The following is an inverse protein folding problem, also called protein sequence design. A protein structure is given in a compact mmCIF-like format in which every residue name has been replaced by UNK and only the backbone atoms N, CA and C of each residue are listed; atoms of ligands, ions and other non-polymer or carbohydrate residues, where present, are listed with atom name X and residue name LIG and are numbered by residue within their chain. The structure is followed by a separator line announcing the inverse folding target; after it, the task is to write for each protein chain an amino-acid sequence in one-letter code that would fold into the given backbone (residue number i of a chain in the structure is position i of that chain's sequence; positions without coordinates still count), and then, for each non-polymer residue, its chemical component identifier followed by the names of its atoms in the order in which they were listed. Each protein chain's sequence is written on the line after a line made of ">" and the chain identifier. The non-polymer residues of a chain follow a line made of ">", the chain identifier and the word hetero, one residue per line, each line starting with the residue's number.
data_IF_249727646447
#
_entry.id   IF_249727646447
#
_cell.length_a   1.000
_cell.length_b   1.000
_cell.length_c   1.000
_cell.angle_alpha   90.00
_cell.angle_beta   90.00
_cell.angle_gamma   90.00
#
_symmetry.space_group_name_H-M   'P 1'
#
loop_
_entity.id
_entity.type
_entity.pdbx_description
1 polymer ?
#
# COMPACT_ATOMS: atom_id res chain seq x y z
N UNK A 1 -3.17 17.93 -24.97
CA UNK A 1 -2.04 17.91 -24.14
C UNK A 1 -2.71 18.15 -22.33
N UNK A 2 -2.68 17.08 -21.99
CA UNK A 2 -3.60 17.41 -20.57
C UNK A 2 -2.55 17.74 -19.39
N UNK A 3 -2.61 19.26 -18.94
CA UNK A 3 -2.50 20.21 -18.13
C UNK A 3 -2.82 19.71 -16.86
N UNK A 4 -2.56 18.94 -15.76
CA UNK A 4 -2.82 18.22 -14.51
C UNK A 4 -2.61 19.62 -13.56
N UNK A 5 -3.87 20.29 -13.22
CA UNK A 5 -3.35 21.89 -12.40
C UNK A 5 -3.32 21.25 -11.20
N UNK A 6 -1.74 21.82 -10.79
CA UNK A 6 -1.27 21.85 -9.19
C UNK A 6 -2.36 22.50 -8.12
N UNK A 7 -2.84 21.87 -7.88
CA UNK A 7 -3.25 22.83 -6.02
C UNK A 7 -4.17 21.74 -5.29
N UNK A 8 -3.12 20.51 -4.93
CA UNK A 8 -3.33 19.95 -3.97
C UNK A 8 -2.07 20.13 -3.51
N UNK A 9 -1.82 20.73 -2.19
CA UNK A 9 -0.42 20.03 -1.49
C UNK A 9 -1.00 19.09 -0.09
N UNK A 10 -0.67 17.58 -0.65
CA UNK A 10 -1.03 16.60 -0.22
C UNK A 10 0.56 17.09 1.01
N UNK A 11 0.13 16.81 2.36
CA UNK A 11 1.34 16.71 3.26
C UNK A 11 1.67 15.65 3.41
N UNK A 12 3.30 15.80 2.27
CA UNK A 12 3.62 14.85 1.20
C UNK A 12 3.96 13.96 1.78
N UNK A 13 4.40 14.03 3.57
CA UNK A 13 5.09 12.81 3.92
C UNK A 13 3.79 11.57 4.66
N UNK A 14 2.60 11.74 4.31
CA UNK A 14 1.92 10.95 5.62
C UNK A 14 0.55 9.99 4.46
N UNK A 15 -0.10 10.57 3.21
CA UNK A 15 -1.29 9.99 2.72
C UNK A 15 0.18 9.49 1.41
N UNK A 16 1.05 9.38 0.88
CA UNK A 16 1.29 8.82 -0.13
C UNK A 16 2.20 7.42 0.51
N UNK A 17 2.94 7.21 1.24
CA UNK A 17 3.40 6.82 1.69
C UNK A 17 1.98 5.72 2.49
N UNK A 18 1.42 6.04 2.91
CA UNK A 18 0.07 5.21 3.37
C UNK A 18 -0.48 4.37 2.36
N UNK A 19 -1.10 5.32 0.68
CA UNK A 19 -1.12 4.89 -0.19
C UNK A 19 -0.54 3.58 -0.64
N UNK A 20 1.18 3.77 -0.99
CA UNK A 20 1.97 2.59 -1.23
C UNK A 20 1.96 1.18 -0.02
N UNK A 21 1.69 1.61 0.82
CA UNK A 21 1.56 0.40 1.53
C UNK A 21 0.08 -0.37 1.77
N UNK A 22 -1.03 0.09 1.27
CA UNK A 22 -2.15 -0.19 1.05
C UNK A 22 -2.30 -0.96 -0.72
N UNK A 23 -1.78 -0.38 -1.65
CA UNK A 23 -1.23 -0.84 -2.75
C UNK A 23 -0.24 -2.20 -2.30
N UNK A 24 0.52 -1.68 -1.41
CA UNK A 24 1.28 -3.51 -1.40
C UNK A 24 0.73 -4.47 -0.55
N UNK A 25 -0.21 -3.96 0.47
CA UNK A 25 -1.13 -5.34 0.77
C UNK A 25 -1.97 -5.90 0.29
N UNK A 26 -2.74 -5.03 -0.60
CA UNK A 26 -3.69 -5.45 -1.87
C UNK A 26 -2.58 -6.03 -3.21
N UNK A 27 -1.57 -5.59 -3.45
CA UNK A 27 -0.79 -6.60 -4.55
C UNK A 27 0.27 -7.85 -3.59
N UNK A 28 0.58 -7.69 -2.39
CA UNK A 28 0.23 -9.05 -1.96
C UNK A 28 -0.53 -10.35 -2.13
N UNK A 29 -2.13 -9.83 -1.69
CA UNK A 29 -3.27 -10.55 -1.14
C UNK A 29 -3.56 -11.38 -2.99
N UNK A 30 -3.03 -10.41 -3.90
CA UNK A 30 -3.07 -10.68 -5.33
C UNK A 30 -2.01 -11.59 -5.67
N UNK A 31 -2.65 -13.12 -6.56
CA UNK A 31 -1.90 -14.26 -7.49
C UNK A 31 -0.06 -13.71 -7.58
N UNK A 32 -0.31 -12.43 -8.50
CA UNK A 32 0.57 -11.21 -8.77
C UNK A 32 1.23 -10.32 -7.76
N UNK A 33 2.33 -11.04 -6.79
CA UNK A 33 2.90 -11.27 -6.11
C UNK A 33 3.78 -9.72 -6.37
N UNK A 34 3.65 -8.46 -6.68
CA UNK A 34 4.33 -7.11 -6.77
C UNK A 34 5.46 -6.94 -5.92
N UNK A 35 6.54 -6.94 -6.62
CA UNK A 35 7.81 -5.98 -5.32
C UNK A 35 7.53 -5.14 -4.83
N UNK A 36 8.02 -4.67 -3.58
CA UNK A 36 8.17 -3.65 -3.16
C UNK A 36 9.15 -2.38 -3.74
N UNK A 37 10.18 -3.12 -4.60
CA UNK A 37 10.57 -2.46 -5.50
C UNK A 37 9.95 -1.71 -6.57
N UNK A 38 9.32 -2.45 -7.08
CA UNK A 38 8.29 -1.72 -8.48
C UNK A 38 7.24 -1.13 -7.73
N UNK A 39 7.01 -1.35 -6.49
CA UNK A 39 5.82 -0.25 -5.80
C UNK A 39 6.94 1.24 -5.31
N UNK A 40 7.75 1.07 -5.23
CA UNK A 40 8.61 1.95 -4.40
C UNK A 40 8.99 3.02 -5.88
N UNK A 41 9.12 2.32 -7.07
CA UNK A 41 9.18 2.52 -8.72
C UNK A 41 7.81 3.76 -8.98
N UNK A 42 7.16 2.93 -8.94
CA UNK A 42 6.08 3.69 -9.10
C UNK A 42 5.41 4.96 -8.69
N UNK A 43 5.33 4.61 -7.25
CA UNK A 43 5.00 5.83 -6.36
C UNK A 43 6.00 6.51 -5.74
N UNK A 44 7.42 6.60 -5.58
CA UNK A 44 8.61 6.94 -5.93
C UNK A 44 9.08 7.15 -4.13
N UNK A 45 7.92 6.40 -3.57
CA UNK A 45 8.31 6.36 -2.02
C UNK A 45 9.78 5.18 -1.67
N UNK A 46 10.14 5.48 -0.87
CA UNK A 46 11.41 4.45 -0.11
C UNK A 46 10.71 3.53 0.20
N UNK A 47 11.38 2.02 -0.21
CA UNK A 47 11.05 0.85 0.68
C UNK A 47 10.83 0.79 1.91
N UNK A 48 11.68 1.28 2.36
CA UNK A 48 11.67 1.68 4.53
C UNK A 48 10.80 2.34 4.88
N UNK A 49 9.85 3.52 4.37
CA UNK A 49 8.27 3.29 4.54
C UNK A 49 7.80 3.19 4.13
N UNK A 50 7.47 2.80 2.79
CA UNK A 50 6.41 1.91 2.54
C UNK A 50 6.07 0.42 3.44
N UNK A 51 7.29 -0.54 4.10
CA UNK A 51 7.53 -1.50 5.18
C UNK A 51 7.34 -0.52 6.23
N UNK A 52 7.59 0.74 6.68
CA UNK A 52 7.31 1.09 8.24
C UNK A 52 5.34 1.62 8.20
N UNK A 53 5.26 1.80 7.03
CA UNK A 53 3.66 2.48 6.70
C UNK A 53 2.74 0.92 7.18
N UNK A 54 3.25 -0.20 6.14
CA UNK A 54 3.12 -1.47 6.47
C UNK A 54 2.96 -2.02 7.71
N UNK A 55 3.95 -1.79 8.17
CA UNK A 55 3.54 -2.23 9.72
C UNK A 55 2.53 -1.48 11.01
N UNK A 56 2.56 -0.10 10.72
CA UNK A 56 1.27 0.60 11.09
C UNK A 56 -0.24 -0.05 10.95
N UNK A 57 -0.35 -0.50 9.62
CA UNK A 57 -1.90 -0.76 8.79
C UNK A 57 -1.95 -2.17 9.02
N UNK A 58 -1.08 -3.13 9.52
CA UNK A 58 -0.81 -4.59 9.50
C UNK A 58 -2.43 -4.49 10.42
N UNK A 59 -2.30 -4.08 12.00
CA UNK A 59 -3.45 -4.45 12.19
C UNK A 59 -4.86 -4.19 12.00
N UNK A 60 -4.88 -3.22 11.32
CA UNK A 60 -6.29 -3.01 10.80
C UNK A 60 -6.60 -3.57 9.64
N UNK A 61 -5.87 -4.48 8.93
CA UNK A 61 -5.52 -4.76 7.35
C UNK A 61 -6.58 -5.57 6.87
N UNK A 62 -7.87 -6.26 7.99
CA UNK A 62 -8.80 -6.79 8.07
C UNK A 62 -10.14 -5.82 8.33
N UNK A 63 -9.98 -4.79 9.00
CA UNK A 63 -11.12 -3.40 8.45
C UNK A 63 -10.74 -3.01 7.33
N UNK A 64 -9.49 -2.56 6.60
CA UNK A 64 -9.75 -1.85 5.56
C UNK A 64 -9.73 -2.82 4.02
N UNK A 65 -9.30 -4.04 4.43
CA UNK A 65 -9.62 -4.90 3.16
C UNK A 65 -11.16 -5.23 3.40
N UNK A 66 -12.28 -4.91 1.99
CA UNK A 66 -13.33 -5.50 2.47
C UNK A 66 -13.55 -6.96 2.12
N UNK A 67 -14.51 -7.77 2.92
CA UNK A 67 -14.70 -9.12 2.65
C UNK A 67 -14.85 -9.82 1.47
N UNK A 68 -15.33 -8.97 0.68
CA UNK A 68 -15.42 -9.56 -1.21
C UNK A 68 -14.34 -9.60 -1.65
N UNK A 69 -13.21 -8.59 -1.48
CA UNK A 69 -11.29 -8.76 -2.33
C UNK A 69 -10.84 -10.00 -1.39
N UNK A 70 -10.76 -9.91 -0.09
CA UNK A 70 -9.80 -11.11 0.36
C UNK A 70 -10.89 -11.48 1.24
N UNK A 71 -10.68 -12.95 1.93
CA UNK A 71 -10.54 -13.50 3.21
C UNK A 71 -9.76 -13.61 3.85
N UNK A 72 -9.94 -13.68 5.42
CA UNK A 72 -9.21 -13.87 6.64
C UNK A 72 -8.07 -14.65 6.63
N UNK A 73 -8.42 -15.93 5.73
CA UNK A 73 -7.59 -16.81 5.23
C UNK A 73 -6.26 -16.08 4.28
N UNK A 74 -6.50 -15.69 3.30
CA UNK A 74 -5.50 -14.53 2.83
C UNK A 74 -4.86 -13.41 3.46
N UNK A 75 -5.48 -12.86 4.17
CA UNK A 75 -5.03 -12.11 5.24
C UNK A 75 -4.41 -13.01 6.33
N UNK A 76 -3.89 -14.12 6.15
CA UNK A 76 -2.78 -14.75 7.05
C UNK A 76 -1.52 -15.45 6.35
N UNK A 77 -2.40 -15.01 5.37
CA UNK A 77 -0.96 -15.25 4.06
C UNK A 77 -0.13 -13.80 3.90
N UNK A 78 -0.27 -12.60 4.19
CA UNK A 78 0.21 -11.85 4.19
C UNK A 78 1.68 -11.66 5.16
N UNK A 79 2.87 -11.74 4.64
CA UNK A 79 3.95 -11.77 5.02
C UNK A 79 3.88 -10.70 6.37
N UNK A 80 4.12 -11.39 7.82
CA UNK A 80 4.45 -10.52 9.11
C UNK A 80 5.36 -9.17 8.57
N UNK A 81 5.31 -8.19 9.02
CA UNK A 81 6.51 -7.15 8.67
C UNK A 81 7.61 -7.10 9.21
#
# INVERSE_FOLDING_TARGET
>A
MFVWNKSITPCRRSTISVAAAVIYIISQLSDERKLLKDISLATGVAEGTIRNSYKYLYPYVSRLIPSWYAKEEDLKNLSSP
#
